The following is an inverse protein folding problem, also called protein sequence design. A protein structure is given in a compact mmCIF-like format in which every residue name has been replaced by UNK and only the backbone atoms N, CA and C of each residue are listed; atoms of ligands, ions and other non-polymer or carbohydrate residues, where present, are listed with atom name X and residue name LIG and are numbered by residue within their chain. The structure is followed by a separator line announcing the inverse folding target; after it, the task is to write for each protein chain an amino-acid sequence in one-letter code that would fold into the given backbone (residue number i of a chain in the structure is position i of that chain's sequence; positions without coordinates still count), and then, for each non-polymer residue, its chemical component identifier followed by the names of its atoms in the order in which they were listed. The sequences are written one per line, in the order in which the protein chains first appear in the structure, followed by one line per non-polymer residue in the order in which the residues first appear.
data_IF_145582852160
#
_entry.id   IF_145582852160
#
_cell.length_a   1.000
_cell.length_b   1.000
_cell.length_c   1.000
_cell.angle_alpha   90.00
_cell.angle_beta   90.00
_cell.angle_gamma   90.00
#
_symmetry.space_group_name_H-M   'P 1'
#
loop_
_entity.id
_entity.type
_entity.pdbx_description
1 polymer ?
#
# COMPACT_ATOMS: atom_id res chain seq x y z
N UNK A 1 37.85 -8.03 -8.29
CA UNK A 1 37.05 -8.03 -9.01
C UNK A 1 36.85 -6.57 -9.20
N UNK A 2 36.95 -5.48 -10.11
CA UNK A 2 36.88 -4.18 -10.05
C UNK A 2 35.78 -3.33 -10.08
N UNK A 3 35.81 -2.62 -9.33
CA UNK A 3 34.25 -1.65 -9.20
C UNK A 3 34.27 -0.56 -10.21
N UNK A 4 33.69 -1.04 -11.17
CA UNK A 4 33.47 0.17 -12.11
C UNK A 4 32.64 0.93 -11.48
N UNK A 5 32.25 2.68 -11.52
CA UNK A 5 31.10 3.39 -11.03
C UNK A 5 30.00 3.40 -12.21
N UNK A 6 28.87 2.72 -11.68
CA UNK A 6 28.05 2.96 -12.12
C UNK A 6 27.32 3.91 -12.43
N UNK A 7 27.00 4.54 -13.69
CA UNK A 7 26.88 6.36 -14.07
C UNK A 7 25.71 6.81 -13.83
N UNK A 8 25.00 8.20 -13.71
CA UNK A 8 23.82 9.10 -13.09
C UNK A 8 22.68 8.04 -13.56
N UNK A 9 22.67 7.56 -14.56
CA UNK A 9 21.75 7.03 -15.36
C UNK A 9 21.45 5.64 -15.78
N UNK A 10 22.17 4.64 -15.11
CA UNK A 10 22.40 3.49 -14.94
C UNK A 10 21.06 3.31 -13.90
N UNK A 11 19.99 1.87 -14.46
CA UNK A 11 19.21 1.42 -13.69
C UNK A 11 19.93 0.77 -12.26
N UNK A 12 19.15 1.49 -11.09
CA UNK A 12 19.14 1.11 -9.72
C UNK A 12 19.32 -0.18 -9.37
N UNK A 13 20.47 -0.42 -8.70
CA UNK A 13 20.84 -2.16 -8.85
C UNK A 13 19.61 -2.92 -7.99
N UNK A 14 18.91 -3.70 -8.46
CA UNK A 14 17.74 -4.71 -7.75
C UNK A 14 18.06 -5.28 -6.25
N UNK A 15 19.13 -5.04 -6.40
CA UNK A 15 20.17 -5.25 -4.61
C UNK A 15 20.83 -4.15 -4.35
N UNK A 16 20.90 -3.58 -3.06
CA UNK A 16 21.41 -2.92 -2.07
C UNK A 16 22.44 -3.66 -1.98
N UNK A 17 23.50 -2.73 -1.57
CA UNK A 17 24.94 -3.15 -1.61
C UNK A 17 25.16 -3.83 -0.23
N UNK A 18 24.39 -3.88 0.69
CA UNK A 18 24.15 -4.85 1.93
C UNK A 18 24.22 -6.28 1.21
N UNK A 19 23.33 -6.48 0.98
CA UNK A 19 22.88 -8.30 -0.15
C UNK A 19 24.02 -8.17 -0.75
N UNK A 20 24.46 -7.21 -1.03
CA UNK A 20 25.95 -8.47 -2.09
C UNK A 20 27.13 -8.67 -1.69
N UNK A 21 27.51 -8.08 -0.02
CA UNK A 21 28.33 -8.12 0.47
C UNK A 21 28.41 -9.31 1.55
N UNK A 22 27.40 -9.95 1.96
CA UNK A 22 27.09 -10.64 2.48
C UNK A 22 26.82 -11.83 1.82
N UNK A 23 27.56 -12.79 1.51
CA UNK A 23 27.17 -14.46 0.76
C UNK A 23 25.88 -14.95 1.24
N UNK A 24 25.12 -14.22 1.96
CA UNK A 24 23.73 -14.73 2.43
C UNK A 24 22.87 -15.34 1.45
N UNK A 25 22.78 -16.73 1.33
CA UNK A 25 21.58 -16.70 0.63
C UNK A 25 20.18 -16.53 1.11
N UNK A 26 19.97 -15.26 0.89
CA UNK A 26 18.51 -14.69 0.48
C UNK A 26 18.26 -15.28 -0.62
N UNK A 27 17.15 -16.12 -0.16
CA UNK A 27 16.87 -17.22 -1.17
C UNK A 27 16.12 -16.17 -2.23
N UNK A 28 15.62 -16.03 -3.73
CA UNK A 28 15.49 -15.52 -4.71
C UNK A 28 13.96 -15.22 -4.55
N UNK A 29 13.43 -15.05 -3.37
CA UNK A 29 12.13 -14.55 -2.95
C UNK A 29 11.98 -13.64 -1.96
N UNK A 30 12.48 -12.27 -2.06
CA UNK A 30 12.37 -11.51 -0.92
C UNK A 30 10.95 -11.37 -0.78
N UNK A 31 10.25 -11.72 0.90
CA UNK A 31 8.61 -11.97 0.51
C UNK A 31 7.96 -10.58 0.44
N UNK A 32 7.20 -10.74 -0.07
CA UNK A 32 6.10 -9.93 -0.76
C UNK A 32 5.29 -9.28 0.46
N UNK A 33 5.62 -9.51 1.61
CA UNK A 33 4.72 -9.08 2.78
C UNK A 33 5.74 -9.89 4.13
N UNK A 34 5.50 -8.44 5.31
CA UNK A 34 6.07 -8.54 6.65
C UNK A 34 4.84 -8.59 7.11
N UNK A 35 4.93 -9.65 8.17
CA UNK A 35 3.87 -10.02 9.22
C UNK A 35 4.12 -9.65 10.68
N UNK A 36 3.64 -8.92 11.34
CA UNK A 36 3.51 -9.17 12.90
C UNK A 36 3.52 -10.37 14.04
N UNK A 37 3.90 -11.18 13.69
CA UNK A 37 3.38 -12.34 13.75
C UNK A 37 4.53 -13.06 14.87
N UNK A 38 5.39 -12.93 15.96
CA UNK A 38 6.65 -13.29 16.55
C UNK A 38 6.74 -15.02 16.05
N UNK A 39 5.70 -15.93 15.84
CA UNK A 39 6.18 -17.27 15.31
C UNK A 39 6.01 -17.74 13.93
N UNK A 40 6.86 -16.41 13.10
CA UNK A 40 6.88 -16.35 11.46
C UNK A 40 7.86 -16.05 11.06
N UNK A 41 8.50 -16.44 10.13
CA UNK A 41 9.90 -16.17 9.79
C UNK A 41 9.75 -14.92 9.00
N UNK A 42 8.87 -13.86 9.08
CA UNK A 42 8.96 -12.86 7.80
C UNK A 42 8.20 -12.02 9.27
N UNK A 43 8.44 -12.23 10.48
CA UNK A 43 7.90 -11.15 11.39
C UNK A 43 8.73 -9.89 11.33
N UNK A 44 8.31 -8.22 11.51
CA UNK A 44 8.71 -7.45 10.94
C UNK A 44 9.90 -6.68 12.10
N UNK A 45 9.34 -7.17 13.51
CA UNK A 45 10.37 -6.77 14.46
C UNK A 45 11.88 -8.21 14.22
N UNK A 46 11.48 -9.34 14.38
CA UNK A 46 12.51 -9.97 13.88
C UNK A 46 13.45 -9.82 13.01
N UNK A 47 12.52 -9.08 11.50
CA UNK A 47 13.82 -8.57 10.43
C UNK A 47 14.28 -7.26 10.66
N UNK A 48 13.96 -6.62 11.50
CA UNK A 48 14.39 -5.33 12.06
C UNK A 48 15.62 -5.40 13.37
N UNK A 49 15.64 -6.59 13.44
CA UNK A 49 16.46 -6.84 14.20
C UNK A 49 17.37 -7.63 14.05
N UNK A 50 17.45 -8.12 13.03
CA UNK A 50 18.20 -8.62 12.05
C UNK A 50 19.26 -7.84 11.19
N UNK A 51 18.37 -6.77 10.79
CA UNK A 51 19.05 -5.63 10.31
C UNK A 51 19.97 -5.22 11.42
N UNK A 52 19.40 -4.26 12.31
CA UNK A 52 19.98 -3.96 13.43
C UNK A 52 21.22 -5.05 13.67
N UNK A 53 21.76 -5.38 13.90
CA UNK A 53 22.47 -6.84 14.09
C UNK A 53 24.03 -6.71 13.22
N UNK A 54 23.41 -6.58 11.94
CA UNK A 54 24.32 -6.80 10.88
C UNK A 54 25.07 -4.99 10.99
N UNK A 55 24.15 -4.34 11.31
CA UNK A 55 24.75 -2.98 10.73
C UNK A 55 25.55 -2.22 12.25
N UNK A 56 24.99 -2.71 13.70
CA UNK A 56 25.75 -2.14 14.62
C UNK A 56 25.87 -3.74 15.59
N UNK A 57 26.25 -4.85 15.13
CA UNK A 57 26.48 -5.70 15.66
C UNK A 57 26.51 -5.65 17.45
N UNK A 58 27.48 -6.04 18.42
CA UNK A 58 26.91 -6.15 19.69
C UNK A 58 26.32 -4.18 20.51
N UNK A 59 25.92 -4.03 19.23
CA UNK A 59 25.11 -2.26 19.69
C UNK A 59 23.65 -2.29 19.69
N UNK A 60 23.53 -3.77 18.64
CA UNK A 60 21.79 -3.64 18.33
C UNK A 60 21.28 -3.45 19.16
N UNK A 61 21.31 -4.67 20.49
CA UNK A 61 20.19 -4.03 21.28
C UNK A 61 19.98 -2.63 21.87
N UNK A 62 21.24 -2.12 22.51
CA UNK A 62 21.16 -0.68 23.00
C UNK A 62 20.33 0.14 22.18
N UNK A 63 20.81 0.24 20.61
CA UNK A 63 20.29 0.93 19.62
C UNK A 63 18.80 1.13 19.68
N UNK A 64 18.03 -0.76 19.80
CA UNK A 64 16.82 -1.00 19.68
C UNK A 64 16.35 -0.21 21.22
N UNK A 65 16.55 0.07 22.25
CA UNK A 65 16.16 0.62 23.46
C UNK A 65 16.59 2.02 22.91
N UNK A 66 17.08 2.60 22.82
CA UNK A 66 17.29 3.74 22.57
C UNK A 66 16.33 4.50 22.08
N UNK A 67 16.12 3.21 20.45
CA UNK A 67 15.00 3.79 19.38
C UNK A 67 13.32 3.68 20.03
N UNK A 68 13.28 2.76 21.14
CA UNK A 68 12.32 3.16 22.05
C UNK A 68 11.97 3.92 22.23
N UNK A 69 13.02 4.29 23.11
CA UNK A 69 13.39 5.75 24.02
C UNK A 69 12.18 6.89 23.54
N UNK A 70 13.10 6.96 22.16
CA UNK A 70 12.93 8.15 21.39
C UNK A 70 11.66 8.04 21.15
N UNK A 71 11.11 6.93 20.54
CA UNK A 71 9.59 6.78 19.74
C UNK A 71 8.46 6.58 21.46
N UNK A 72 9.23 6.68 22.58
CA UNK A 72 8.20 6.52 23.66
C UNK A 72 7.41 5.19 23.33
N UNK A 73 7.62 4.31 23.05
CA UNK A 73 7.18 2.59 23.09
C UNK A 73 7.66 1.99 24.28
N UNK A 74 7.10 0.76 24.26
CA UNK A 74 7.74 -0.57 25.29
C UNK A 74 8.60 -1.00 24.56
N UNK A 75 8.30 -1.53 23.35
CA UNK A 75 8.84 -2.53 22.11
C UNK A 75 8.99 -2.12 20.85
N UNK A 76 9.71 -2.32 19.63
CA UNK A 76 9.57 -2.16 17.95
C UNK A 76 8.01 -2.48 17.80
N UNK A 77 7.23 -3.69 18.75
CA UNK A 77 6.03 -4.58 18.21
C UNK A 77 5.05 -3.47 18.38
N UNK A 78 4.92 -2.62 19.79
CA UNK A 78 3.95 -1.85 19.54
C UNK A 78 4.34 -0.53 19.03
N UNK A 79 5.44 -0.14 18.22
CA UNK A 79 5.61 0.72 16.97
C UNK A 79 4.76 0.59 16.07
N UNK A 80 5.11 -0.76 15.60
CA UNK A 80 3.92 -1.14 14.27
C UNK A 80 2.80 -1.26 14.32
N UNK A 81 2.37 -2.19 15.44
CA UNK A 81 1.23 -2.62 15.64
C UNK A 81 0.46 -0.96 15.75
N UNK A 82 0.24 0.20 16.18
CA UNK A 82 -0.26 1.44 16.61
C UNK A 82 -0.25 2.16 14.92
N UNK A 83 -1.54 2.47 14.79
CA UNK A 83 -1.80 2.99 13.26
C UNK A 83 -1.46 4.28 13.40
N UNK A 84 -1.66 5.27 14.41
CA UNK A 84 -0.98 6.69 14.90
C UNK A 84 0.28 6.94 15.29
N UNK A 85 1.75 5.88 14.86
CA UNK A 85 2.91 5.71 15.02
C UNK A 85 3.37 5.77 13.90
N UNK A 86 4.08 3.97 13.71
CA UNK A 86 4.86 3.94 12.38
C UNK A 86 4.16 4.73 11.06
N UNK A 87 2.93 4.09 10.74
CA UNK A 87 2.12 4.24 9.34
C UNK A 87 1.51 5.82 9.37
N UNK A 88 1.40 6.47 10.21
CA UNK A 88 0.92 8.31 10.50
C UNK A 88 2.26 8.72 10.05
N UNK A 89 3.51 8.08 10.40
CA UNK A 89 4.64 8.55 10.48
C UNK A 89 5.10 8.31 8.46
N UNK A 90 4.98 7.49 8.42
CA UNK A 90 5.46 6.57 6.96
C UNK A 90 4.38 7.29 5.67
N UNK A 91 2.93 7.61 6.50
CA UNK A 91 2.17 7.99 5.52
C UNK A 91 2.60 9.51 5.51
N UNK A 92 2.61 10.32 6.22
CA UNK A 92 3.49 12.20 6.33
C UNK A 92 4.45 11.69 5.78
N UNK A 93 5.85 11.21 5.83
CA UNK A 93 7.10 11.10 4.95
C UNK A 93 6.91 10.63 3.33
N UNK A 94 6.01 9.74 2.93
CA UNK A 94 5.50 9.73 1.67
C UNK A 94 4.47 10.60 0.53
N UNK A 95 4.59 11.43 1.56
CA UNK A 95 3.42 12.35 0.87
C UNK A 95 3.72 13.72 0.55
N UNK A 96 3.25 14.30 -0.62
CA UNK A 96 3.81 16.01 -1.22
C UNK A 96 2.44 16.19 -1.24
N UNK A 97 2.13 17.44 -0.83
CA UNK A 97 1.24 18.00 -1.28
C UNK A 97 -0.36 17.25 -1.17
N UNK A 98 -0.89 17.51 -2.52
CA UNK A 98 -1.90 16.03 -2.43
C UNK A 98 -2.15 14.74 -3.15
N UNK A 99 -0.37 14.70 -2.90
CA UNK A 99 0.11 13.11 -3.34
C UNK A 99 0.51 12.36 -1.90
N UNK A 100 -0.32 11.39 -1.69
CA UNK A 100 0.03 10.32 -0.96
C UNK A 100 0.26 9.35 -1.45
N UNK A 101 1.70 8.49 -1.24
CA UNK A 101 2.00 7.52 -1.63
C UNK A 101 2.93 6.62 -0.82
N UNK A 102 2.46 6.02 0.52
CA UNK A 102 2.85 5.39 1.01
C UNK A 102 3.09 3.74 0.70
N UNK A 103 4.60 3.51 0.81
CA UNK A 103 5.09 2.21 0.04
C UNK A 103 5.17 0.93 0.63
N UNK A 104 4.26 0.98 1.81
CA UNK A 104 4.30 -0.05 2.85
C UNK A 104 2.97 0.32 3.83
N UNK A 105 2.31 -1.03 3.16
CA UNK A 105 0.48 -0.76 3.63
C UNK A 105 0.42 -1.59 4.60
N UNK A 106 -0.19 -1.14 6.09
CA UNK A 106 -0.45 -2.11 6.83
C UNK A 106 -2.34 -2.51 6.92
N UNK A 107 -2.20 -3.96 6.22
CA UNK A 107 -3.39 -5.10 6.07
C UNK A 107 -3.90 -5.58 7.37
N UNK A 108 -4.59 -5.04 8.08
CA UNK A 108 -4.65 -5.26 9.70
C UNK A 108 -6.17 -5.83 9.64
N UNK A 109 -5.82 -6.97 11.12
CA UNK A 109 -7.39 -7.25 11.73
C UNK A 109 -8.06 -6.05 12.08
N UNK A 110 -9.36 -6.33 12.86
CA UNK A 110 -10.37 -4.81 13.27
C UNK A 110 -9.34 -4.54 14.71
N UNK A 111 -8.69 -5.41 15.72
CA UNK A 111 -7.90 -4.88 16.31
C UNK A 111 -6.73 -4.65 16.22
N UNK A 112 -5.93 -4.57 15.08
CA UNK A 112 -5.03 -4.33 14.72
C UNK A 112 -3.58 -5.79 15.21
N UNK A 113 -4.85 -6.89 16.12
CA UNK A 113 -3.76 -7.86 16.86
C UNK A 113 -2.61 -8.60 15.74
N UNK A 114 -3.08 -8.58 14.42
CA UNK A 114 -2.70 -9.02 13.54
C UNK A 114 -2.01 -8.55 11.85
N UNK A 115 -1.08 -7.79 11.33
CA UNK A 115 -1.25 -6.95 10.68
C UNK A 115 0.13 -7.79 9.88
N UNK A 116 -0.23 -7.55 8.39
CA UNK A 116 0.18 -8.16 6.95
C UNK A 116 1.14 -6.88 6.07
N UNK A 117 1.88 -6.61 6.58
CA UNK A 117 3.11 -5.06 5.37
C UNK A 117 3.27 -5.37 4.12
N UNK A 118 2.09 -4.80 3.32
CA UNK A 118 2.59 -5.48 1.76
C UNK A 118 3.39 -4.23 1.13
N UNK A 119 4.47 -4.42 0.70
CA UNK A 119 5.54 -3.81 0.00
C UNK A 119 4.64 -3.30 -1.78
N UNK A 120 4.34 -1.99 -1.74
CA UNK A 120 3.31 -1.46 -2.84
C UNK A 120 4.16 -1.91 -3.89
N UNK A 121 5.64 -1.71 -4.45
CA UNK A 121 6.74 -1.39 -5.69
C UNK A 121 6.57 -2.87 -5.79
N UNK A 122 6.34 -3.89 -5.45
CA UNK A 122 5.94 -5.58 -5.67
C UNK A 122 4.82 -6.00 -5.99
N UNK A 123 3.49 -5.08 -6.32
CA UNK A 123 2.09 -5.57 -6.59
C UNK A 123 2.36 -6.06 -7.90
N UNK A 124 1.39 -7.51 -7.34
CA UNK A 124 0.98 -8.34 -8.92
C UNK A 124 -0.49 -8.69 -8.36
N UNK A 125 -1.22 -9.19 -9.10
CA UNK A 125 -2.73 -9.44 -9.45
C UNK A 125 -2.76 -10.64 -8.57
N UNK A 126 -2.12 -11.68 -7.88
CA UNK A 126 -1.67 -12.40 -7.16
C UNK A 126 -1.67 -12.62 -5.58
N UNK A 127 -1.12 -11.71 -5.44
CA UNK A 127 -0.74 -11.36 -3.75
C UNK A 127 -1.83 -11.28 -2.95
N UNK A 128 -3.13 -11.48 -3.24
CA UNK A 128 -3.63 -11.22 -1.90
C UNK A 128 -4.24 -12.62 -1.77
N UNK A 129 -4.13 -13.56 -2.94
CA UNK A 129 -4.48 -15.14 -2.46
C UNK A 129 -3.20 -15.33 -1.85
N UNK A 130 -2.05 -15.14 -2.47
CA UNK A 130 -0.31 -15.61 -1.67
C UNK A 130 -0.22 -15.14 -0.21
N UNK A 131 -1.16 -13.50 0.00
CA UNK A 131 -1.37 -13.38 1.39
C UNK A 131 -2.22 -14.22 1.90
N UNK A 132 -3.30 -14.55 1.69
CA UNK A 132 -4.22 -15.71 2.47
C UNK A 132 -3.64 -17.01 2.21
N UNK A 133 -3.09 -18.07 1.58
CA UNK A 133 -2.42 -18.90 1.29
C UNK A 133 -1.62 -19.06 2.33
N UNK A 134 -0.11 -18.55 2.53
CA UNK A 134 1.04 -18.41 2.43
C UNK A 134 0.87 -17.86 4.22
N UNK A 135 0.28 -16.39 5.08
CA UNK A 135 0.06 -15.81 5.54
C UNK A 135 -1.09 -16.08 7.08
N UNK A 136 -2.26 -16.11 6.42
CA UNK A 136 -3.34 -16.01 7.36
C UNK A 136 -4.00 -17.56 7.49
N UNK A 137 -4.02 -18.31 6.58
CA UNK A 137 -4.51 -19.86 6.40
C UNK A 137 -3.45 -20.31 7.73
N UNK A 138 -2.75 -20.61 7.24
CA UNK A 138 -1.26 -21.16 7.84
C UNK A 138 -1.84 -20.63 9.71
N UNK A 139 -1.81 -19.02 10.06
CA UNK A 139 -1.70 -18.98 11.31
C UNK A 139 -3.38 -19.58 11.74
N UNK A 140 -4.66 -19.68 11.31
CA UNK A 140 -5.62 -19.83 11.52
C UNK A 140 -5.20 -21.13 12.01
N UNK A 141 -4.96 -22.35 11.02
CA UNK A 141 -4.68 -23.59 11.27
C UNK A 141 -4.03 -23.61 12.74
N UNK A 142 -2.83 -22.82 12.72
CA UNK A 142 -2.39 -22.66 14.23
C UNK A 142 -2.99 -22.75 15.39
N UNK A 143 -3.59 -21.43 15.30
CA UNK A 143 -5.01 -20.98 16.40
C UNK A 143 -5.74 -21.96 16.81
N UNK A 144 -6.42 -22.60 15.42
CA UNK A 144 -7.17 -23.59 15.72
C UNK A 144 -6.73 -24.63 16.60
N UNK A 145 -5.33 -25.71 16.48
CA UNK A 145 -4.73 -26.37 17.26
C UNK A 145 -4.84 -26.07 18.54
N UNK A 146 -3.76 -24.69 19.05
CA UNK A 146 -3.75 -23.85 20.16
C UNK A 146 -5.02 -23.78 20.61
N UNK A 147 -6.08 -23.60 20.26
CA UNK A 147 -7.29 -23.85 20.53
C UNK A 147 -7.49 -24.79 21.46
N UNK A 148 -7.90 -25.76 20.32
CA UNK A 148 -8.10 -27.12 20.82
C UNK A 148 -7.21 -27.47 22.64
N UNK A 149 -5.90 -27.01 22.50
CA UNK A 149 -5.37 -27.47 23.24
C UNK A 149 -5.37 -26.71 24.54
N UNK A 150 -5.54 -25.70 24.55
CA UNK A 150 -6.18 -24.83 25.67
C UNK A 150 -6.99 -25.08 26.66
N UNK A 151 -8.21 -25.56 25.53
CA UNK A 151 -9.31 -26.05 25.67
C UNK A 151 -9.05 -28.01 26.83
N UNK A 152 -8.52 -28.04 26.56
CA UNK A 152 -7.92 -29.94 27.11
C UNK A 152 -7.35 -29.48 28.01
N UNK A 153 -6.21 -28.32 27.95
CA UNK A 153 -5.63 -27.88 29.40
C UNK A 153 -6.38 -27.37 30.65
N UNK A 154 -7.66 -26.65 30.21
CA UNK A 154 -8.93 -25.93 31.08
C UNK A 154 -9.85 -26.97 31.57
N UNK A 155 -9.66 -28.19 30.91
CA UNK A 155 -10.75 -28.79 31.49
C UNK A 155 -10.18 -30.01 32.68
N UNK A 156 -8.71 -30.03 32.29
CA UNK A 156 -7.76 -30.57 33.65
C UNK A 156 -7.41 -28.93 34.63
N UNK A 157 -8.01 -28.06 34.38
CA UNK A 157 -7.58 -27.28 35.67
C UNK A 157 -8.04 -26.82 36.35
N UNK A 158 -7.56 -26.11 37.72
CA UNK A 158 -8.73 -25.49 38.77
C UNK A 158 -8.57 -24.45 39.41
N UNK A 159 -9.33 -23.84 39.95
CA UNK A 159 -8.99 -22.20 40.30
C UNK A 159 -8.71 -21.47 39.72
N UNK A 160 -7.47 -20.80 40.08
CA UNK A 160 -7.13 -19.38 39.60
C UNK A 160 -6.18 -20.18 38.22
N UNK A 161 -6.11 -21.56 37.79
CA UNK A 161 -5.37 -21.50 36.36
C UNK A 161 -6.44 -22.04 35.58
N UNK A 162 -7.47 -22.60 36.07
CA UNK A 162 -8.58 -22.53 34.56
C UNK A 162 -9.29 -21.05 34.66
N UNK A 163 -8.84 -20.10 35.16
CA UNK A 163 -9.73 -18.40 35.23
C UNK A 163 -8.40 -18.05 34.19
N UNK A 164 -7.26 -18.01 34.16
CA UNK A 164 -6.17 -17.68 33.20
C UNK A 164 -6.38 -18.79 31.98
N UNK A 165 -6.43 -19.75 32.12
CA UNK A 165 -7.00 -20.42 30.60
C UNK A 165 -8.14 -20.01 30.30
N UNK A 166 -9.64 -20.10 30.66
CA UNK A 166 -10.80 -19.27 30.08
C UNK A 166 -10.28 -17.68 29.37
N UNK A 167 -9.85 -16.89 30.07
CA UNK A 167 -8.71 -15.84 29.41
C UNK A 167 -8.17 -15.95 27.73
N UNK A 168 -7.11 -16.80 27.73
CA UNK A 168 -7.00 -17.00 27.35
C UNK A 168 -7.15 -17.59 26.16
N UNK A 169 -8.19 -19.00 26.54
CA UNK A 169 -9.32 -19.31 25.12
C UNK A 169 -9.90 -18.08 24.72
N UNK A 170 -10.73 -17.17 25.65
CA UNK A 170 -11.81 -16.35 24.96
C UNK A 170 -10.85 -15.62 23.66
N UNK A 171 -9.57 -14.91 24.69
CA UNK A 171 -8.78 -13.97 23.75
C UNK A 171 -8.34 -14.94 22.12
N UNK A 172 -8.04 -15.94 22.70
CA UNK A 172 -7.45 -16.81 21.34
C UNK A 172 -8.90 -17.16 20.16
N UNK A 173 -10.34 -17.30 21.01
CA UNK A 173 -11.45 -16.84 19.57
C UNK A 173 -11.67 -15.93 19.33
N UNK A 174 -11.42 -15.07 20.21
CA UNK A 174 -11.65 -13.41 19.44
C UNK A 174 -10.81 -13.14 18.19
N UNK A 175 -9.34 -13.58 18.28
CA UNK A 175 -8.44 -13.66 17.55
C UNK A 175 -8.68 -14.65 16.03
N UNK A 176 -9.24 -15.63 16.41
CA UNK A 176 -9.28 -16.29 15.08
C UNK A 176 -10.65 -15.85 14.34
N UNK A 177 -11.68 -15.33 14.91
CA UNK A 177 -12.31 -14.69 14.82
C UNK A 177 -12.18 -13.55 13.89
N UNK A 178 -11.33 -12.57 14.40
CA UNK A 178 -11.05 -11.30 13.60
C UNK A 178 -9.78 -11.80 12.17
N UNK A 179 -9.26 -13.35 12.59
CA UNK A 179 -8.25 -13.47 11.14
C UNK A 179 -9.42 -14.16 10.37
N UNK A 180 -10.40 -14.86 10.43
CA UNK A 180 -11.68 -15.30 9.48
C UNK A 180 -12.06 -14.11 8.51
N UNK A 181 -12.98 -12.85 9.37
CA UNK A 181 -12.81 -11.56 8.46
C UNK A 181 -12.02 -10.92 7.88
N UNK A 182 -10.46 -10.92 8.46
CA UNK A 182 -10.01 -10.29 7.94
C UNK A 182 -9.38 -11.46 6.62
N UNK A 183 -9.32 -12.69 6.73
CA UNK A 183 -9.05 -13.34 5.44
C UNK A 183 -10.23 -13.19 4.61
N UNK A 184 -10.97 -13.32 4.79
CA UNK A 184 -12.84 -13.50 3.96
C UNK A 184 -12.68 -12.02 3.17
N UNK A 185 -12.58 -10.70 4.13
CA UNK A 185 -11.72 -9.62 3.68
C UNK A 185 -10.97 -9.62 1.62
N UNK A 186 -10.14 -10.33 2.55
CA UNK A 186 -9.00 -10.38 1.57
C UNK A 186 -9.24 -10.93 0.22
N UNK A 187 -10.42 -12.15 0.53
CA UNK A 187 -10.77 -12.83 -0.75
C UNK A 187 -11.83 -12.03 -1.18
N UNK A 188 -12.64 -11.14 -0.83
CA UNK A 188 -13.46 -10.27 -1.37
C UNK A 188 -13.01 -9.56 -2.04
N UNK A 189 -11.77 -8.72 -1.98
CA UNK A 189 -11.05 -8.34 -2.86
C UNK A 189 -10.60 -9.09 -4.26
N UNK A 190 -9.63 -10.30 -3.66
CA UNK A 190 -9.49 -11.71 -4.74
C UNK A 190 -9.79 -11.85 -5.46
N UNK A 191 -11.37 -11.69 -5.27
CA UNK A 191 -12.43 -12.21 -5.93
C UNK A 191 -13.05 -10.53 -7.08
N UNK A 192 -12.14 -9.61 -6.91
CA UNK A 192 -12.63 -8.70 -8.26
C UNK A 192 -11.58 -8.96 -9.19
N UNK A 193 -11.24 -8.85 -10.18
CA UNK A 193 -10.15 -8.53 -11.38
C UNK A 193 -9.74 -7.40 -10.87
N UNK A 194 -8.75 -7.91 -9.96
CA UNK A 194 -7.95 -6.92 -9.07
C UNK A 194 -6.45 -7.38 -9.89
N UNK A 195 -5.99 -6.02 -10.69
CA UNK A 195 -5.04 -6.22 -11.52
C UNK A 195 -4.07 -4.57 -11.41
N UNK A 196 -3.43 -4.53 -9.88
CA UNK A 196 -3.32 -3.31 -9.88
C UNK A 196 -1.84 -2.94 -10.85
N UNK A 197 -1.82 -1.49 -10.87
CA UNK A 197 -1.10 -0.98 -11.75
C UNK A 197 -0.52 0.37 -11.01
N UNK A 198 0.93 0.59 -11.12
CA UNK A 198 2.05 1.37 -10.86
C UNK A 198 1.55 2.79 -10.85
N UNK A 199 1.13 2.82 -12.34
CA UNK A 199 1.26 3.73 -12.98
C UNK A 199 -0.60 4.58 -12.42
N UNK A 200 -1.44 3.93 -11.82
CA UNK A 200 -2.59 4.63 -11.52
C UNK A 200 -2.37 5.14 -10.40
N UNK A 201 -0.88 5.07 -9.59
CA UNK A 201 -0.88 6.07 -8.21
C UNK A 201 -1.14 5.08 -6.91
N UNK A 202 -0.70 5.49 -6.01
CA UNK A 202 -0.48 3.86 -5.06
C UNK A 202 -2.06 4.57 -3.88
N UNK A 203 -3.19 5.41 -4.11
CA UNK A 203 -4.30 5.24 -3.51
C UNK A 203 -5.42 5.10 -4.29
N UNK A 204 -5.18 4.75 -5.37
CA UNK A 204 -5.87 4.10 -6.50
C UNK A 204 -5.93 2.53 -6.08
N UNK A 205 -4.56 2.45 -6.43
CA UNK A 205 -4.09 0.29 -6.10
C UNK A 205 -4.88 0.38 -4.95
N UNK A 206 -4.40 1.33 -4.14
CA UNK A 206 -5.02 0.94 -2.23
C UNK A 206 -6.20 0.80 -1.94
N UNK A 207 -7.14 1.56 -3.10
CA UNK A 207 -8.71 1.68 -2.72
C UNK A 207 -9.59 0.71 -2.50
N UNK A 208 -9.27 -0.63 -2.98
CA UNK A 208 -10.32 -1.57 -2.59
C UNK A 208 -10.13 -2.35 -1.20
N UNK A 209 -8.87 -2.10 -0.65
CA UNK A 209 -8.12 -2.57 0.51
C UNK A 209 -8.79 -1.81 1.82
N UNK A 210 -9.63 -0.71 0.97
CA UNK A 210 -9.77 0.38 2.21
C UNK A 210 -10.52 0.08 3.71
N UNK A 211 -10.73 -1.43 3.48
CA UNK A 211 -11.30 -2.23 4.94
C UNK A 211 -10.47 -2.85 6.14
N UNK A 212 -9.25 -2.85 5.33
CA UNK A 212 -8.07 -3.41 6.09
C UNK A 212 -7.18 -2.64 6.77
N UNK A 213 -7.29 -1.12 5.92
CA UNK A 213 -6.39 0.28 7.10
C UNK A 213 -7.10 0.40 8.38
N UNK A 214 -6.35 0.71 8.91
CA UNK A 214 -6.43 1.09 10.85
C UNK A 214 -6.18 2.59 11.33
N UNK A 215 -5.78 3.52 10.24
CA UNK A 215 -5.47 4.59 10.15
C UNK A 215 -6.78 5.52 9.92
N UNK A 216 -7.35 5.96 10.83
CA UNK A 216 -8.76 6.63 10.24
C UNK A 216 -8.97 7.43 9.09
N UNK A 217 -7.67 8.28 8.97
CA UNK A 217 -7.34 8.95 7.71
C UNK A 217 -7.05 8.23 6.22
N UNK A 218 -6.35 7.47 6.12
CA UNK A 218 -6.21 6.48 5.17
C UNK A 218 -7.05 5.98 4.74
N UNK A 219 -8.07 4.75 5.78
CA UNK A 219 -8.89 4.78 5.51
C UNK A 219 -10.51 5.36 4.76
N UNK A 220 -10.40 6.63 5.17
CA UNK A 220 -11.70 7.63 5.12
C UNK A 220 -10.95 7.98 3.21
N UNK A 221 -9.86 8.15 3.46
CA UNK A 221 -8.92 8.74 1.78
C UNK A 221 -9.29 7.69 0.65
N UNK A 222 -8.74 6.33 1.36
CA UNK A 222 -9.23 5.14 0.36
C UNK A 222 -10.63 5.00 0.06
N UNK A 223 -11.70 5.00 1.39
CA UNK A 223 -12.77 5.07 1.06
C UNK A 223 -13.64 5.79 -0.09
N UNK A 224 -12.86 6.65 -0.30
CA UNK A 224 -13.54 8.30 -0.83
C UNK A 224 -13.04 7.93 -2.40
N UNK A 225 -11.98 7.63 -2.53
CA UNK A 225 -11.38 6.68 -3.53
C UNK A 225 -12.05 5.96 -4.47
N UNK A 226 -12.35 4.78 -3.59
CA UNK A 226 -13.15 3.60 -3.76
C UNK A 226 -14.56 3.98 -4.46
N UNK A 227 -15.20 4.45 -3.62
CA UNK A 227 -16.86 4.79 -4.53
C UNK A 227 -15.88 6.66 -5.75
N UNK A 228 -15.33 6.83 -5.79
CA UNK A 228 -15.39 7.75 -6.69
C UNK A 228 -14.82 6.26 -8.18
N UNK A 229 -14.26 5.45 -7.79
CA UNK A 229 -13.50 4.81 -8.83
C UNK A 229 -14.93 3.64 -9.44
N UNK A 230 -15.98 3.21 -8.52
CA UNK A 230 -17.41 2.58 -8.79
C UNK A 230 -18.00 3.89 -9.17
N UNK A 231 -18.06 5.06 -9.17
CA UNK A 231 -18.61 5.98 -9.86
C UNK A 231 -18.30 6.00 -11.40
N UNK A 232 -17.14 6.15 -11.28
CA UNK A 232 -16.26 5.88 -12.97
C UNK A 232 -15.52 6.99 -13.27
N UNK A 233 -15.29 7.77 -12.04
CA UNK A 233 -14.57 9.57 -12.17
C UNK A 233 -13.13 8.71 -12.48
N UNK A 234 -12.53 7.76 -12.13
CA UNK A 234 -11.20 7.13 -12.42
C UNK A 234 -10.89 6.09 -13.56
N UNK A 235 -12.16 6.15 -14.58
CA UNK A 235 -12.03 4.93 -15.57
C UNK A 235 -10.64 5.50 -16.44
N UNK A 236 -9.84 6.23 -16.18
CA UNK A 236 -8.45 6.43 -16.96
C UNK A 236 -7.93 5.30 -15.95
N UNK A 237 -7.86 5.14 -15.19
CA UNK A 237 -6.72 4.28 -14.48
C UNK A 237 -7.42 2.53 -14.99
N UNK A 238 -5.98 2.18 -15.10
CA UNK A 238 -6.14 0.84 -15.50
C UNK A 238 -6.79 -0.20 -14.69
N UNK A 239 -6.44 -0.52 -13.07
CA UNK A 239 -7.45 -0.97 -12.15
C UNK A 239 -8.62 -0.84 -12.76
N UNK A 240 -9.50 0.25 -12.86
CA UNK A 240 -10.79 0.76 -13.39
C UNK A 240 -11.35 -0.05 -14.26
N UNK A 241 -10.40 -0.24 -15.51
CA UNK A 241 -10.45 -1.00 -16.54
C UNK A 241 -10.58 -2.66 -16.37
N UNK A 242 -9.55 -3.08 -15.52
CA UNK A 242 -9.59 -4.33 -15.15
C UNK A 242 -10.91 -4.80 -14.33
N UNK A 243 -11.87 -4.52 -13.57
CA UNK A 243 -12.60 -4.34 -12.84
C UNK A 243 -13.79 -4.68 -13.46
N UNK A 244 -14.29 -3.14 -14.39
CA UNK A 244 -15.22 -2.57 -14.88
C UNK A 244 -15.02 -2.59 -16.60
N UNK A 245 -14.76 -3.71 -17.23
CA UNK A 245 -14.18 -3.89 -18.87
C UNK A 245 -14.99 -2.87 -19.39
N UNK A 246 -15.91 -3.46 -19.17
CA UNK A 246 -17.71 -3.18 -20.43
C UNK A 246 -17.82 -1.51 -20.19
N UNK A 247 -18.05 -1.12 -18.80
CA UNK A 247 -18.42 0.45 -18.58
C UNK A 247 -16.80 1.12 -19.24
N UNK A 248 -15.96 0.76 -19.35
CA UNK A 248 -14.55 1.37 -20.14
C UNK A 248 -14.64 1.91 -21.14
N UNK A 249 -15.10 0.44 -22.09
CA UNK A 249 -14.85 0.48 -23.41
C UNK A 249 -15.76 0.87 -24.06
N UNK A 250 -17.36 1.08 -23.13
CA UNK A 250 -18.56 2.25 -23.58
C UNK A 250 -18.11 3.65 -23.32
N UNK A 251 -17.48 3.98 -22.50
CA UNK A 251 -16.80 5.52 -22.59
C UNK A 251 -15.81 5.33 -23.84
N UNK A 252 -14.70 4.80 -23.61
CA UNK A 252 -13.71 4.79 -24.66
C UNK A 252 -14.41 4.90 -26.35
N UNK A 253 -15.61 4.69 -26.52
CA UNK A 253 -16.52 5.08 -27.74
C UNK A 253 -16.56 6.55 -28.37
N UNK A 254 -16.62 7.05 -27.07
CA UNK A 254 -16.89 8.61 -27.27
C UNK A 254 -15.32 9.52 -26.28
N UNK A 255 -14.82 8.84 -25.79
CA UNK A 255 -13.85 9.55 -25.32
C UNK A 255 -11.86 9.07 -25.70
N UNK A 256 -11.70 10.13 -26.80
CA UNK A 256 -10.99 9.45 -27.31
C UNK A 256 -9.34 9.49 -26.48
N UNK A 257 -9.27 10.45 -25.37
CA UNK A 257 -8.16 10.83 -24.14
C UNK A 257 -8.42 8.89 -23.36
N UNK A 258 -9.65 8.75 -22.93
CA UNK A 258 -9.92 7.51 -22.38
C UNK A 258 -9.70 6.22 -23.24
N UNK A 259 -9.61 6.25 -24.78
CA UNK A 259 -8.97 5.33 -25.65
C UNK A 259 -7.90 5.18 -25.44
N UNK A 260 -7.34 6.03 -25.50
CA UNK A 260 -5.61 6.03 -25.71
C UNK A 260 -5.13 5.46 -24.53
N UNK A 261 -5.59 5.79 -23.37
CA UNK A 261 -4.93 5.33 -22.27
C UNK A 261 -5.16 3.99 -21.85
N UNK A 262 -6.26 3.37 -22.70
CA UNK A 262 -6.30 1.50 -22.91
C UNK A 262 -5.66 1.00 -23.88
N UNK A 263 -5.48 1.59 -25.10
CA UNK A 263 -5.04 1.07 -26.26
C UNK A 263 -6.39 0.61 -26.71
N UNK A 264 -7.47 1.16 -26.69
CA UNK A 264 -8.46 1.47 -27.32
C UNK A 264 -8.87 2.24 -27.80
N UNK A 265 -8.33 2.67 -29.34
CA UNK A 265 -8.67 3.79 -30.10
C UNK A 265 -9.34 3.30 -31.15
N UNK A 266 -9.31 2.12 -31.64
CA UNK A 266 -10.20 1.46 -32.44
C UNK A 266 -11.54 1.48 -32.14
N UNK A 267 -11.72 1.72 -31.06
CA UNK A 267 -13.44 1.87 -30.57
C UNK A 267 -14.04 3.04 -30.72
N UNK A 268 -12.97 4.24 -30.62
CA UNK A 268 -13.38 5.76 -30.90
C UNK A 268 -14.08 5.84 -32.06
N UNK A 269 -15.18 6.35 -31.53
CA UNK A 269 -16.00 6.99 -32.99
C UNK A 269 -16.42 8.64 -33.01
N UNK A 270 -15.35 9.27 -33.77
CA UNK A 270 -15.43 10.70 -33.92
C UNK A 270 -16.64 11.46 -33.87
N UNK A 271 -17.24 12.44 -33.43
CA UNK A 271 -18.28 13.00 -33.54
C UNK A 271 -18.78 13.53 -35.06
N UNK A 272 -19.53 13.48 -35.16
CA UNK A 272 -20.04 14.84 -36.84
C UNK A 272 -19.40 16.25 -36.61
N UNK A 273 -18.40 16.11 -37.43
CA UNK A 273 -17.92 18.13 -37.28
C UNK A 273 -18.83 18.96 -37.18
N UNK A 274 -19.09 19.49 -35.77
CA UNK A 274 -19.79 20.95 -35.49
C UNK A 274 -19.51 21.82 -36.68
N UNK A 275 -20.47 22.49 -37.28
CA UNK A 275 -20.01 24.03 -37.71
C UNK A 275 -19.40 24.79 -37.05
N UNK A 276 -18.70 25.30 -36.43
CA UNK A 276 -18.22 26.45 -35.82
C UNK A 276 -18.46 27.49 -36.26
N UNK A 277 -19.86 28.37 -35.65
CA UNK A 277 -19.99 30.18 -35.87
C UNK A 277 -18.48 30.60 -35.74
N UNK A 278 -17.70 31.19 -36.33
CA UNK A 278 -16.65 32.11 -36.49
C UNK A 278 -17.09 33.26 -35.82
N UNK A 279 -16.59 33.30 -34.61
CA UNK A 279 -17.08 34.19 -33.67
C UNK A 279 -16.21 35.48 -34.26
N UNK A 280 -17.04 36.63 -34.90
CA UNK A 280 -16.17 37.87 -35.20
C UNK A 280 -15.03 38.42 -34.46
N UNK A 281 -13.61 38.64 -34.68
CA UNK A 281 -12.51 39.36 -34.03
C UNK A 281 -13.09 40.80 -34.43
N UNK A 282 -13.51 41.31 -33.50
CA UNK A 282 -13.71 43.16 -33.20
C UNK A 282 -12.32 43.76 -33.39
N UNK A 283 -12.57 44.19 -34.47
CA UNK A 283 -10.99 44.89 -34.94
C UNK A 283 -10.89 46.45 -34.07
N UNK A 284 -10.06 46.52 -33.00
CA UNK A 284 -9.43 47.42 -32.46
C UNK A 284 -9.34 48.48 -33.33
N UNK A 285 -9.77 49.81 -33.38
CA UNK A 285 -9.34 50.62 -34.10
C UNK A 285 -7.75 51.59 -33.69
N UNK A 286 -7.26 51.62 -34.75
CA UNK A 286 -5.79 52.70 -34.38
C UNK A 286 -5.75 53.81 -33.58
N UNK A 287 -5.19 54.51 -33.20
CA UNK A 287 -5.02 55.36 -32.17
C UNK A 287 -3.91 56.41 -32.81
N UNK A 288 -4.46 57.07 -33.84
CA UNK A 288 -3.25 58.30 -34.46
C UNK A 288 -2.20 59.05 -33.55
N UNK A 289 -1.64 58.86 -34.43
CA UNK A 289 0.27 59.81 -34.04
C UNK A 289 -0.17 61.17 -33.43
N UNK A 290 0.65 61.72 -32.51
CA UNK A 290 1.04 63.13 -32.22
C UNK A 290 2.55 62.92 -31.58
N UNK A 291 3.01 63.30 -32.71
CA UNK A 291 4.55 63.78 -32.70
C UNK A 291 5.09 65.30 -31.96
N UNK A 292 5.79 64.62 -31.17
CA UNK A 292 6.79 65.94 -30.46
C UNK A 292 7.85 65.56 -30.40
N UNK A 293 8.87 65.90 -31.65
CA UNK A 293 10.42 66.07 -31.76
C UNK A 293 11.05 67.10 -30.62
N UNK A 294 11.78 67.30 -29.91
CA UNK A 294 13.10 67.59 -29.72
C UNK A 294 14.53 67.27 -29.65
N UNK A 295 15.23 67.22 -30.87
CA UNK A 295 16.85 67.19 -30.58
C UNK A 295 17.64 67.89 -29.58
N UNK A 296 18.20 67.02 -28.79
CA UNK A 296 19.15 66.91 -29.00
C UNK A 296 20.67 68.22 -28.01
N UNK A 297 21.54 67.68 -27.64
CA UNK A 297 23.04 67.99 -26.83
C UNK A 297 23.09 68.08 -25.57
N UNK A 298 24.53 67.83 -24.97
CA UNK A 298 25.19 67.56 -23.83
C UNK A 298 24.60 66.72 -23.50
#
# INVERSE_FOLDING_TARGET
MDYEPSGPFDPMPARSVAERKHGSRCSSSSPHFLVDDADHEADVVRRVREVLAVLWKERADAIEAEACEILGVKDLCEYFRKPGLFFADHLKRYSKSRRQAPIYWPLSTSSGSYTLWLYYQRLTSDMLFTAVNIYVEPKLDRGRRGLTELESQHAAASGREATRLRERIEAEHALLTELTDFRDELLRVAALPYRPNLDDGVIINAASLHRLFRLPKWTKDTKEVWTKLEGGDYDWAHLAYSIWPDRVREKCRTDKSLAIAHDLEDLYVAPPASKTKRRGRTRAAPASDETDQLEEEA
#
